data_IF_088290868704
#
_entry.id   IF_088290868704
#
_cell.length_a   1.000
_cell.length_b   1.000
_cell.length_c   1.000
_cell.angle_alpha   90.00
_cell.angle_beta   90.00
_cell.angle_gamma   90.00
#
_symmetry.space_group_name_H-M   'P 1'
#
loop_
_entity.id
_entity.type
_entity.pdbx_description
1 polymer ?
#
# COMPACT_ATOMS: atom_id res chain seq x y z
N UNK A 1 3.01 49.20 6.70
CA UNK A 1 3.08 48.15 5.61
C UNK A 1 4.58 48.45 4.91
N UNK A 2 5.48 47.35 5.37
CA UNK A 2 7.17 47.17 4.46
C UNK A 2 6.76 46.94 3.10
N UNK A 3 7.22 47.62 2.29
CA UNK A 3 7.35 47.58 0.92
C UNK A 3 8.26 46.41 0.81
N UNK A 4 8.39 45.10 0.50
CA UNK A 4 9.57 44.60 0.52
C UNK A 4 9.99 44.89 -1.09
N UNK A 5 11.42 45.04 -0.96
CA UNK A 5 12.00 45.53 -2.13
C UNK A 5 11.79 44.45 -3.21
N UNK A 6 11.67 44.57 -4.16
CA UNK A 6 11.80 43.74 -6.14
C UNK A 6 12.86 42.89 -5.73
N UNK A 7 14.09 43.33 -5.00
CA UNK A 7 14.96 42.57 -4.96
C UNK A 7 14.83 41.49 -4.17
N UNK A 8 14.28 41.59 -3.20
CA UNK A 8 14.01 40.39 -1.75
C UNK A 8 13.23 39.54 -2.36
N UNK A 9 12.13 39.93 -2.91
CA UNK A 9 11.21 39.23 -3.84
C UNK A 9 11.98 37.58 -4.59
N UNK A 10 12.55 38.98 -5.38
CA UNK A 10 13.69 38.22 -6.72
C UNK A 10 13.94 36.75 -6.23
N UNK A 11 15.00 37.53 -5.10
CA UNK A 11 15.87 36.25 -4.12
C UNK A 11 14.93 35.29 -3.59
N UNK A 12 14.23 35.23 -2.97
CA UNK A 12 13.22 34.11 -2.35
C UNK A 12 12.92 33.65 -3.57
N UNK A 13 12.05 33.91 -4.90
CA UNK A 13 12.17 33.02 -5.85
C UNK A 13 13.27 32.39 -6.67
N UNK A 14 14.01 32.82 -6.42
CA UNK A 14 15.21 32.13 -7.15
C UNK A 14 15.83 31.28 -5.98
N UNK A 15 15.53 32.05 -4.94
CA UNK A 15 16.01 30.43 -4.01
C UNK A 15 15.34 29.25 -3.95
N UNK A 16 13.78 29.49 -3.76
CA UNK A 16 12.79 28.22 -4.21
C UNK A 16 12.96 27.35 -5.26
N UNK A 17 13.04 28.08 -6.45
CA UNK A 17 13.77 27.78 -7.91
C UNK A 17 15.01 26.74 -7.40
N UNK A 18 16.40 27.02 -6.84
CA UNK A 18 17.23 26.61 -6.80
C UNK A 18 17.27 25.09 -5.89
N UNK A 19 16.31 25.45 -4.57
CA UNK A 19 15.66 24.50 -3.96
C UNK A 19 14.99 23.25 -4.79
N UNK A 20 14.20 23.99 -5.64
CA UNK A 20 13.43 23.13 -6.78
C UNK A 20 14.39 21.42 -7.57
N UNK A 21 15.39 23.20 -8.23
CA UNK A 21 16.62 21.67 -9.41
C UNK A 21 17.03 21.07 -8.40
N UNK A 22 17.56 21.45 -7.47
CA UNK A 22 18.25 20.56 -6.21
C UNK A 22 17.62 19.29 -5.83
N UNK A 23 16.47 19.61 -5.59
CA UNK A 23 15.22 18.39 -5.19
C UNK A 23 15.61 17.90 -6.63
N UNK A 24 14.74 18.32 -7.54
CA UNK A 24 14.91 17.46 -8.81
C UNK A 24 15.90 16.57 -9.13
N UNK A 25 17.48 17.33 -9.30
CA UNK A 25 18.67 16.34 -9.69
C UNK A 25 18.85 15.05 -8.41
N UNK A 26 18.67 15.43 -7.73
CA UNK A 26 19.05 14.06 -6.22
C UNK A 26 17.93 12.84 -6.34
N UNK A 27 16.61 13.81 -6.65
CA UNK A 27 15.43 12.65 -7.12
C UNK A 27 16.34 11.39 -8.07
N UNK A 28 16.91 12.65 -9.24
CA UNK A 28 17.10 11.59 -10.64
C UNK A 28 18.88 10.57 -10.20
N UNK A 29 19.67 11.52 -9.12
CA UNK A 29 20.93 10.79 -9.06
C UNK A 29 19.84 9.31 -8.20
N UNK A 30 19.23 9.79 -7.39
CA UNK A 30 18.49 8.53 -6.08
C UNK A 30 18.02 7.65 -7.10
N UNK A 31 17.07 8.02 -7.96
CA UNK A 31 16.49 6.70 -9.07
C UNK A 31 17.77 5.71 -9.53
N UNK A 32 18.68 6.08 -9.87
CA UNK A 32 20.02 5.54 -10.46
C UNK A 32 20.80 4.79 -9.45
N UNK A 33 20.40 4.60 -8.42
CA UNK A 33 20.95 3.44 -7.20
C UNK A 33 19.95 2.64 -6.82
N UNK A 34 19.08 2.31 -7.84
CA UNK A 34 18.16 1.29 -7.49
C UNK A 34 18.60 -0.29 -8.35
N UNK A 35 18.10 -1.08 -7.02
CA UNK A 35 18.59 -2.61 -7.14
C UNK A 35 17.57 -3.50 -7.25
N UNK A 36 17.48 -4.43 -8.93
CA UNK A 36 16.32 -5.35 -9.08
C UNK A 36 16.87 -6.80 -8.74
N UNK A 37 15.63 -7.34 -7.53
CA UNK A 37 15.94 -8.51 -6.79
C UNK A 37 14.92 -9.36 -7.56
N UNK A 38 15.28 -10.05 -8.29
CA UNK A 38 14.81 -11.57 -9.12
C UNK A 38 14.20 -12.09 -7.39
N UNK A 39 13.14 -12.63 -7.68
CA UNK A 39 12.81 -13.78 -6.44
C UNK A 39 12.66 -14.46 -6.84
N UNK A 40 12.83 -15.93 -7.12
CA UNK A 40 12.28 -17.87 -7.33
C UNK A 40 12.24 -17.97 -6.04
N UNK A 41 10.96 -18.80 -6.20
CA UNK A 41 10.90 -19.66 -5.16
C UNK A 41 11.14 -21.70 -5.67
N UNK A 42 11.45 -21.96 -5.10
CA UNK A 42 11.83 -23.63 -5.52
C UNK A 42 10.09 -24.36 -5.13
N UNK A 43 10.02 -24.65 -6.48
CA UNK A 43 8.93 -25.38 -6.11
C UNK A 43 8.72 -26.87 -5.72
N UNK A 44 8.44 -27.64 -4.63
CA UNK A 44 7.93 -28.56 -3.82
C UNK A 44 7.24 -29.14 -4.45
N UNK A 45 8.22 -30.01 -5.20
CA UNK A 45 6.15 -30.73 -5.75
C UNK A 45 6.35 -31.81 -4.93
N UNK A 46 5.83 -31.61 -3.59
CA UNK A 46 5.10 -32.81 -2.85
C UNK A 46 4.02 -32.73 -2.61
N UNK A 47 3.57 -34.34 -2.55
CA UNK A 47 1.83 -35.01 -2.24
C UNK A 47 1.33 -34.26 -1.22
N UNK A 48 2.38 -33.77 -0.45
CA UNK A 48 2.13 -32.98 1.10
C UNK A 48 1.59 -32.06 1.41
N UNK A 49 1.60 -31.19 -0.35
CA UNK A 49 1.17 -29.81 -0.32
C UNK A 49 -0.12 -29.71 -0.55
N UNK A 50 -0.73 -30.77 -1.61
CA UNK A 50 -2.01 -30.63 -2.04
C UNK A 50 -3.25 -31.11 -0.64
N UNK A 51 -2.75 -31.84 0.42
CA UNK A 51 -3.49 -31.70 2.02
C UNK A 51 -3.41 -30.72 2.92
N UNK A 52 -2.45 -29.57 2.71
CA UNK A 52 -2.49 -28.28 3.46
C UNK A 52 -3.86 -27.51 2.95
N UNK A 53 -4.35 -27.19 4.17
CA UNK A 53 -5.61 -26.06 4.43
C UNK A 53 -5.08 -24.39 3.79
N UNK A 54 -5.19 -24.79 2.15
CA UNK A 54 -4.59 -23.33 1.24
C UNK A 54 -5.02 -21.99 2.03
N UNK A 55 -6.13 -22.07 2.97
CA UNK A 55 -6.64 -20.73 3.27
C UNK A 55 -5.69 -20.50 4.57
N UNK A 56 -5.20 -21.47 5.58
CA UNK A 56 -4.55 -20.80 7.15
C UNK A 56 -2.86 -21.01 6.49
N UNK A 57 -2.26 -21.52 5.10
CA UNK A 57 -1.40 -21.14 4.96
C UNK A 57 -1.04 -19.69 4.15
N UNK A 58 -2.01 -19.30 3.41
CA UNK A 58 -1.66 -17.92 3.05
C UNK A 58 -1.93 -16.95 3.77
N UNK A 59 -3.06 -17.35 5.03
CA UNK A 59 -2.93 -15.93 6.12
C UNK A 59 -1.61 -16.24 6.93
N UNK A 60 -0.76 -17.30 7.04
CA UNK A 60 0.55 -17.24 7.71
C UNK A 60 1.51 -16.43 7.05
N UNK A 61 1.41 -16.69 5.47
CA UNK A 61 2.58 -16.06 4.55
C UNK A 61 2.34 -14.56 4.44
N UNK A 62 1.29 -14.16 4.61
CA UNK A 62 0.44 -12.84 4.56
C UNK A 62 1.00 -11.60 5.73
N UNK A 63 1.00 -12.59 6.81
CA UNK A 63 1.40 -12.59 8.26
C UNK A 63 2.73 -12.08 8.44
N UNK A 64 3.33 -13.22 8.18
CA UNK A 64 4.95 -12.72 7.83
C UNK A 64 5.90 -11.52 7.14
N UNK A 65 4.79 -11.11 5.63
CA UNK A 65 5.17 -9.97 4.75
C UNK A 65 4.77 -9.28 6.11
N UNK A 66 3.80 -8.89 6.16
CA UNK A 66 3.42 -8.02 7.58
C UNK A 66 4.67 -7.58 8.51
N UNK A 67 5.06 -8.42 9.15
CA UNK A 67 6.25 -8.12 9.97
C UNK A 67 7.32 -7.86 9.03
N UNK A 68 7.60 -8.12 7.90
CA UNK A 68 8.94 -8.06 7.20
C UNK A 68 8.69 -6.28 6.69
N UNK A 69 7.56 -6.08 6.27
CA UNK A 69 6.95 -4.39 6.25
C UNK A 69 7.26 -3.63 7.26
N UNK A 70 7.05 -4.52 8.47
CA UNK A 70 7.05 -3.68 10.09
C UNK A 70 8.25 -3.29 10.13
N UNK A 71 9.41 -4.86 9.99
CA UNK A 71 10.63 -4.15 10.35
C UNK A 71 11.48 -3.16 8.91
N UNK A 72 11.46 -3.36 7.78
CA UNK A 72 11.67 -2.55 7.10
C UNK A 72 11.14 -0.74 7.61
N UNK A 73 9.63 -0.45 7.68
CA UNK A 73 9.92 0.82 8.19
C UNK A 73 10.31 1.14 9.25
N UNK A 74 10.79 0.01 10.09
CA UNK A 74 12.02 0.41 11.52
C UNK A 74 13.19 0.80 10.86
N UNK A 75 13.90 -0.34 10.39
CA UNK A 75 14.97 0.30 9.70
C UNK A 75 15.28 1.61 8.58
N UNK A 76 14.27 2.30 7.94
CA UNK A 76 14.52 3.30 7.20
C UNK A 76 13.89 4.41 7.58
N UNK A 77 13.83 4.42 9.13
CA UNK A 77 13.78 5.74 10.05
C UNK A 77 14.72 7.07 9.30
N UNK A 78 14.02 7.28 8.68
CA UNK A 78 14.92 8.51 7.99
C UNK A 78 14.39 9.86 8.31
N UNK A 79 15.48 10.67 8.71
CA UNK A 79 14.94 12.11 9.51
C UNK A 79 13.89 12.65 8.15
N UNK A 80 13.28 13.96 8.53
CA UNK A 80 12.64 14.55 8.05
C UNK A 80 13.09 15.32 6.45
N UNK A 81 14.72 15.72 6.43
CA UNK A 81 15.38 15.95 5.41
C UNK A 81 15.63 14.90 4.09
N UNK A 82 15.54 13.63 4.94
CA UNK A 82 15.75 12.14 3.84
C UNK A 82 14.49 11.99 3.04
N UNK A 83 13.37 11.90 3.54
CA UNK A 83 12.47 11.87 3.22
C UNK A 83 11.88 12.69 2.36
N UNK A 84 12.13 14.25 2.55
CA UNK A 84 12.10 15.37 1.33
C UNK A 84 12.58 15.55 0.06
N UNK A 85 13.82 14.60 0.23
CA UNK A 85 14.95 14.79 -0.55
C UNK A 85 15.21 13.40 -1.18
N UNK A 86 14.74 11.93 -0.77
CA UNK A 86 15.39 11.08 -1.53
C UNK A 86 14.39 10.39 -2.05
N UNK A 87 13.32 10.64 -0.68
CA UNK A 87 11.85 9.42 -0.94
C UNK A 87 12.12 8.19 -1.50
N UNK A 88 12.95 7.50 -0.33
CA UNK A 88 13.09 6.32 -0.14
C UNK A 88 11.31 5.21 -0.36
N UNK A 89 11.42 4.43 -1.26
CA UNK A 89 10.60 3.37 -1.65
C UNK A 89 11.41 1.92 -1.84
N UNK A 90 10.47 0.96 -1.51
CA UNK A 90 10.17 -0.30 -1.87
C UNK A 90 9.42 -0.88 -3.02
N UNK A 91 9.56 -1.44 -3.99
CA UNK A 91 8.63 -1.98 -5.11
C UNK A 91 8.55 -3.00 -4.96
N UNK A 92 7.22 -3.92 -5.03
CA UNK A 92 6.84 -4.97 -5.54
C UNK A 92 6.29 -5.19 -6.79
N UNK A 93 7.28 -6.12 -7.50
CA UNK A 93 6.86 -6.06 -9.21
C UNK A 93 6.48 -7.31 -9.80
N UNK A 94 5.22 -7.31 -10.71
CA UNK A 94 5.11 -8.74 -11.53
C UNK A 94 5.66 -8.38 -12.70
N UNK A 95 6.42 -8.76 -13.11
CA UNK A 95 6.63 -8.48 -14.58
C UNK A 95 6.40 -10.01 -15.74
N UNK A 96 5.24 -9.66 -16.14
CA UNK A 96 4.70 -10.57 -17.44
C UNK A 96 5.51 -10.49 -18.70
N UNK A 97 5.77 -11.57 -19.40
CA UNK A 97 6.61 -11.19 -21.27
C UNK A 97 6.25 -12.64 -21.65
N UNK A 98 5.95 -12.95 -22.83
CA UNK A 98 5.70 -14.20 -23.10
C UNK A 98 5.73 -15.37 -22.62
N UNK A 99 4.60 -14.76 -21.79
CA UNK A 99 3.84 -16.24 -20.68
C UNK A 99 4.17 -16.77 -19.02
N UNK A 100 5.65 -15.72 -19.20
CA UNK A 100 5.91 -15.80 -17.87
C UNK A 100 6.03 -14.66 -17.20
N UNK A 101 5.91 -14.99 -16.16
CA UNK A 101 5.95 -14.05 -14.67
C UNK A 101 6.88 -13.95 -13.85
N UNK A 102 7.34 -13.12 -13.64
CA UNK A 102 8.87 -12.96 -13.04
C UNK A 102 8.31 -11.64 -11.85
N UNK A 103 8.78 -11.98 -10.65
CA UNK A 103 8.38 -11.51 -9.43
C UNK A 103 10.00 -10.91 -9.21
N UNK A 104 9.83 -9.23 -9.25
CA UNK A 104 10.75 -8.50 -9.02
C UNK A 104 10.45 -7.87 -7.77
N UNK A 105 11.72 -7.51 -6.93
CA UNK A 105 11.76 -6.53 -5.75
C UNK A 105 12.59 -5.06 -6.60
N UNK A 106 12.33 -4.00 -6.55
CA UNK A 106 13.09 -2.67 -6.78
C UNK A 106 13.31 -1.51 -5.12
N UNK A 107 14.16 -1.68 -4.97
CA UNK A 107 14.79 -1.18 -3.84
C UNK A 107 16.14 -0.23 -3.98
N UNK A 108 16.14 0.74 -3.34
CA UNK A 108 18.05 1.28 -3.23
C UNK A 108 18.97 0.83 -2.57
N UNK A 109 19.58 0.25 -3.26
CA UNK A 109 21.23 -0.47 -2.95
C UNK A 109 21.31 -0.07 -1.87
N UNK A 110 21.35 0.94 -0.60
CA UNK A 110 20.92 0.85 0.74
C UNK A 110 20.56 -0.03 1.69
N UNK A 111 19.44 -0.63 1.20
CA UNK A 111 18.37 -1.11 2.03
C UNK A 111 18.41 -3.06 1.25
N UNK A 112 19.70 -3.19 -0.25
CA UNK A 112 19.28 -4.82 -0.60
C UNK A 112 19.41 -5.97 0.50
N UNK A 113 21.28 -5.76 1.31
CA UNK A 113 21.36 -6.02 2.44
C UNK A 113 20.43 -6.70 3.46
N UNK A 114 19.49 -5.60 3.69
CA UNK A 114 18.33 -5.80 4.64
C UNK A 114 17.36 -6.28 3.94
N UNK A 115 17.29 -6.19 2.94
CA UNK A 115 16.09 -7.14 2.27
C UNK A 115 16.22 -8.56 2.08
N UNK A 116 17.59 -8.57 1.47
CA UNK A 116 17.48 -10.43 0.81
C UNK A 116 17.77 -10.98 2.52
N UNK A 117 18.65 -10.47 3.47
CA UNK A 117 18.35 -11.21 4.70
C UNK A 117 17.09 -11.35 5.44
N UNK A 118 16.62 -10.32 5.13
CA UNK A 118 15.05 -10.55 5.91
C UNK A 118 14.04 -11.66 5.40
N UNK A 119 13.78 -11.42 3.73
CA UNK A 119 13.03 -12.28 2.72
C UNK A 119 13.67 -13.55 3.39
N UNK A 120 15.25 -14.00 3.32
CA UNK A 120 16.05 -15.24 2.90
C UNK A 120 15.43 -15.75 4.80
N UNK A 121 15.35 -15.19 5.54
CA UNK A 121 14.78 -15.33 6.86
C UNK A 121 13.61 -16.00 7.37
N UNK A 122 12.39 -15.27 6.52
CA UNK A 122 10.90 -15.70 6.42
C UNK A 122 10.69 -16.30 6.04
N UNK A 123 11.18 -16.96 4.94
CA UNK A 123 10.82 -17.87 3.65
C UNK A 123 12.39 -18.41 3.10
N UNK A 124 12.28 -19.84 3.57
CA UNK A 124 13.52 -20.44 3.73
C UNK A 124 13.82 -21.32 1.90
N UNK A 125 12.79 -21.33 1.56
CA UNK A 125 12.91 -21.42 0.01
C UNK A 125 13.04 -20.97 -1.23
N UNK A 126 13.29 -19.61 -1.13
CA UNK A 126 14.08 -18.45 -1.59
C UNK A 126 15.11 -18.29 -2.22
N UNK A 127 14.74 -17.95 -3.31
CA UNK A 127 16.12 -17.48 -4.41
C UNK A 127 16.11 -16.26 -4.69
N UNK A 128 17.18 -15.41 -4.15
CA UNK A 128 17.25 -14.04 -4.67
C UNK A 128 18.51 -13.52 -5.52
N UNK A 129 18.05 -13.37 -6.49
CA UNK A 129 19.15 -12.81 -7.83
C UNK A 129 19.20 -11.70 -8.14
N UNK A 130 20.11 -10.44 -7.81
CA UNK A 130 20.55 -9.48 -8.44
C UNK A 130 20.24 -9.26 -10.39
N UNK A 131 19.34 -8.74 -10.87
CA UNK A 131 19.09 -8.47 -11.71
C UNK A 131 19.58 -6.98 -12.34
N UNK A 132 19.83 -6.97 -13.65
CA UNK A 132 19.59 -5.86 -14.62
C UNK A 132 18.17 -5.07 -14.38
N UNK A 133 18.06 -3.60 -14.35
CA UNK A 133 16.65 -2.72 -14.66
C UNK A 133 16.32 -3.43 -15.71
N UNK A 134 14.79 -4.32 -15.46
CA UNK A 134 14.19 -5.22 -16.24
C UNK A 134 13.62 -3.79 -17.56
N UNK A 135 13.99 -4.12 -18.63
CA UNK A 135 13.40 -3.39 -20.08
C UNK A 135 11.77 -3.33 -19.79
N UNK A 136 11.63 -2.36 -19.86
CA UNK A 136 10.05 -2.37 -19.54
C UNK A 136 9.36 -1.85 -21.15
N UNK A 137 9.73 -1.07 -21.97
CA UNK A 137 9.33 -0.64 -22.94
C UNK A 137 10.32 -1.44 -24.23
N UNK A 138 9.95 -1.09 -25.42
CA UNK A 138 10.71 -1.14 -26.56
C UNK A 138 10.82 0.08 -27.63
N UNK A 139 11.23 0.54 -28.17
CA UNK A 139 10.90 1.54 -29.22
C UNK A 139 9.80 1.51 -30.29
N UNK A 140 9.36 0.52 -30.62
CA UNK A 140 8.18 0.11 -31.28
C UNK A 140 7.01 0.01 -30.92
N UNK A 141 6.85 0.26 -29.53
CA UNK A 141 5.41 -0.21 -28.50
C UNK A 141 4.48 1.05 -28.20
N UNK A 142 3.38 0.66 -28.28
CA UNK A 142 2.08 1.54 -27.25
C UNK A 142 2.48 0.88 -26.25
N UNK A 143 1.99 1.74 -25.29
CA UNK A 143 2.80 1.83 -24.02
C UNK A 143 0.92 2.76 -23.44
N UNK A 144 0.57 1.86 -22.18
CA UNK A 144 -0.71 2.17 -21.43
C UNK A 144 -0.79 2.02 -19.77
N UNK A 145 -0.95 3.31 -19.23
CA UNK A 145 -0.37 3.11 -17.72
C UNK A 145 -1.41 3.69 -17.12
N UNK A 146 -2.42 3.08 -15.99
CA UNK A 146 -2.90 3.20 -15.02
C UNK A 146 -2.40 3.11 -13.60
N UNK A 147 -2.89 4.03 -12.85
CA UNK A 147 -2.95 3.76 -11.20
C UNK A 147 -3.82 3.47 -10.80
N UNK A 148 -3.95 2.57 -9.90
CA UNK A 148 -5.21 2.37 -8.73
C UNK A 148 -5.35 3.43 -7.84
N UNK A 149 -6.20 4.16 -7.60
CA UNK A 149 -6.63 4.68 -6.21
C UNK A 149 -7.27 4.49 -5.37
N UNK A 150 -7.53 4.76 -4.34
CA UNK A 150 -8.33 4.56 -3.12
C UNK A 150 -9.55 5.50 -3.18
N UNK A 151 -10.81 5.20 -3.73
CA UNK A 151 -12.05 5.94 -3.76
C UNK A 151 -12.70 6.66 -2.70
N UNK A 152 -12.26 5.90 -1.51
CA UNK A 152 -12.60 6.44 0.49
C UNK A 152 -11.58 6.80 0.81
N UNK A 153 -11.21 7.50 1.30
CA UNK A 153 -10.58 7.91 2.81
C UNK A 153 -9.17 6.99 3.19
N UNK A 154 -8.16 7.22 2.85
CA UNK A 154 -7.04 6.34 3.47
C UNK A 154 -7.03 5.71 4.54
N UNK A 155 -7.75 6.23 5.80
CA UNK A 155 -7.34 5.61 6.73
C UNK A 155 -9.06 4.48 6.83
N UNK A 156 -9.95 4.49 5.85
CA UNK A 156 -10.48 3.36 5.62
C UNK A 156 -10.19 2.21 5.85
N UNK A 157 -10.73 1.41 6.09
CA UNK A 157 -10.33 -0.02 6.09
C UNK A 157 -10.31 -0.62 4.45
N UNK A 158 -9.78 -1.33 3.99
CA UNK A 158 -10.23 -2.47 2.91
C UNK A 158 -10.53 -3.64 3.28
N UNK A 159 -11.24 -4.42 2.70
CA UNK A 159 -11.20 -5.97 3.19
C UNK A 159 -10.10 -6.49 3.72
N UNK A 160 -9.59 -7.06 4.74
CA UNK A 160 -8.48 -7.27 4.74
C UNK A 160 -8.37 -8.73 4.27
N UNK A 161 -7.26 -9.26 4.46
CA UNK A 161 -6.54 -10.99 4.36
C UNK A 161 -7.56 -11.55 5.42
N UNK A 162 -7.54 -11.28 6.33
CA UNK A 162 -8.54 -12.40 7.40
C UNK A 162 -10.40 -12.48 7.19
N UNK A 163 -10.44 -11.37 6.18
CA UNK A 163 -11.67 -12.00 5.61
C UNK A 163 -11.69 -12.04 4.06
N UNK A 164 -10.73 -12.63 3.57
CA UNK A 164 -10.78 -12.99 2.13
C UNK A 164 -10.49 -14.62 2.07
N UNK A 165 -11.12 -15.34 1.54
CA UNK A 165 -11.74 -16.80 1.21
C UNK A 165 -11.12 -16.99 0.12
N UNK A 166 -10.11 -16.71 -0.22
CA UNK A 166 -9.38 -17.14 -1.58
C UNK A 166 -8.21 -15.92 -1.64
N UNK A 167 -7.54 -16.37 -2.45
CA UNK A 167 -5.96 -15.61 -3.06
C UNK A 167 -6.51 -14.08 -4.18
N UNK A 168 -6.91 -13.02 -3.51
CA UNK A 168 -7.04 -11.62 -4.36
C UNK A 168 -5.87 -11.51 -5.77
N UNK A 169 -4.73 -12.16 -6.05
CA UNK A 169 -3.70 -12.26 -6.68
C UNK A 169 -3.85 -12.93 -7.93
N UNK A 170 -4.61 -14.26 -7.51
CA UNK A 170 -4.71 -15.41 -8.83
C UNK A 170 -5.69 -15.12 -9.96
N UNK A 171 -6.39 -14.29 -9.77
CA UNK A 171 -6.90 -13.72 -11.36
C UNK A 171 -6.61 -12.40 -12.10
N UNK A 172 -5.32 -11.63 -11.36
CA UNK A 172 -4.33 -10.58 -11.91
C UNK A 172 -3.64 -12.04 -12.64
N UNK A 173 -2.68 -12.26 -11.92
CA UNK A 173 -1.92 -12.99 -12.64
C UNK A 173 -2.02 -14.09 -13.63
N UNK A 174 -3.47 -15.14 -13.53
CA UNK A 174 -4.38 -15.98 -14.37
C UNK A 174 -4.40 -14.58 -15.90
N UNK A 175 -4.32 -13.45 -15.65
CA UNK A 175 -4.92 -12.98 -16.78
C UNK A 175 -3.41 -12.51 -17.42
N UNK A 176 -2.19 -12.10 -16.69
CA UNK A 176 -0.95 -11.57 -17.03
C UNK A 176 -0.24 -12.87 -17.97
N UNK A 177 -0.38 -14.12 -17.25
CA UNK A 177 -0.36 -15.44 -18.35
C UNK A 177 -0.83 -15.62 -19.35
N UNK A 178 -1.53 -14.91 -19.79
CA UNK A 178 -2.49 -14.71 -21.16
C UNK A 178 -2.23 -13.76 -22.61
N UNK A 179 -0.94 -13.10 -22.08
CA UNK A 179 -0.34 -12.16 -23.41
C UNK A 179 0.16 -12.88 -24.09
N UNK A 180 -0.12 -11.72 -25.27
CA UNK A 180 0.76 -12.49 -26.18
C UNK A 180 2.05 -12.06 -26.65
N UNK A 181 2.88 -12.99 -27.58
CA UNK A 181 4.33 -13.25 -27.30
C UNK A 181 4.96 -11.62 -27.57
N UNK A 182 4.15 -10.39 -28.10
CA UNK A 182 4.30 -9.36 -28.51
C UNK A 182 4.23 -8.17 -27.29
N UNK A 183 3.73 -8.51 -26.74
CA UNK A 183 2.92 -7.81 -25.03
C UNK A 183 3.81 -8.09 -24.26
N UNK A 184 4.09 -6.82 -23.12
CA UNK A 184 4.24 -7.00 -21.84
C UNK A 184 3.09 -6.27 -20.46
N UNK A 185 3.20 -6.72 -20.03
CA UNK A 185 2.66 -5.98 -18.50
C UNK A 185 3.55 -5.79 -17.12
N UNK A 186 3.53 -4.97 -16.36
CA UNK A 186 3.69 -4.75 -15.09
C UNK A 186 2.94 -4.63 -14.09
N UNK A 187 2.55 -5.29 -13.22
CA UNK A 187 1.94 -4.48 -11.99
C UNK A 187 2.90 -4.40 -10.82
N UNK A 188 2.83 -3.17 -10.70
CA UNK A 188 3.92 -2.66 -9.56
C UNK A 188 3.07 -1.83 -8.39
N UNK A 189 3.52 -2.37 -7.32
CA UNK A 189 2.86 -2.27 -5.95
C UNK A 189 3.98 -1.69 -4.88
N UNK A 190 4.22 -0.16 -5.40
CA UNK A 190 4.95 1.22 -4.68
C UNK A 190 5.07 1.33 -3.53
N UNK A 191 5.23 0.86 -2.13
CA UNK A 191 5.30 1.44 -0.96
C UNK A 191 6.49 2.01 -0.63
N UNK A 192 5.66 3.63 0.19
CA UNK A 192 6.42 4.72 0.71
C UNK A 192 6.42 4.36 2.31
N UNK A 193 7.42 4.67 3.05
CA UNK A 193 6.97 4.29 4.18
C UNK A 193 6.09 5.88 4.81
N UNK A 194 5.04 5.74 5.72
CA UNK A 194 4.22 7.33 5.60
C UNK A 194 4.23 7.11 7.34
N UNK A 195 4.45 8.57 7.60
CA UNK A 195 4.71 9.20 9.08
C UNK A 195 3.31 8.97 10.10
N UNK A 196 3.59 8.48 11.08
CA UNK A 196 2.86 7.76 12.33
C UNK A 196 1.14 9.37 12.43
N UNK A 197 1.74 10.16 12.13
CA UNK A 197 0.63 11.63 12.32
C UNK A 197 -0.78 10.83 11.34
N UNK A 198 -0.87 9.93 10.35
CA UNK A 198 -2.23 9.29 9.75
C UNK A 198 -3.23 9.01 10.36
N UNK A 199 -2.49 7.43 12.12
CA UNK A 199 -2.91 7.52 13.34
C UNK A 199 -3.86 8.34 13.62
N UNK A 200 -3.38 9.28 14.00
CA UNK A 200 -4.24 11.09 14.79
C UNK A 200 -5.07 11.10 14.13
N UNK A 201 -5.12 11.10 12.42
CA UNK A 201 -6.38 11.18 11.66
C UNK A 201 -7.46 10.67 11.88
N UNK A 202 -7.10 9.41 11.97
CA UNK A 202 -7.72 7.77 11.81
C UNK A 202 -8.73 8.05 13.04
N UNK A 203 -7.79 8.05 14.44
CA UNK A 203 -8.49 8.26 15.41
C UNK A 203 -9.58 9.63 15.71
N UNK A 204 -9.44 10.96 15.46
CA UNK A 204 -10.11 11.98 15.07
C UNK A 204 -11.34 11.79 14.35
N UNK A 205 -11.52 10.79 13.57
CA UNK A 205 -12.08 10.11 12.38
C UNK A 205 -13.31 9.48 13.25
N UNK A 206 -12.53 8.48 13.81
CA UNK A 206 -13.58 7.52 14.90
C UNK A 206 -13.84 8.20 15.68
N UNK A 207 -13.29 9.52 16.48
CA UNK A 207 -13.95 9.89 17.83
C UNK A 207 -14.95 10.97 17.35
N UNK A 208 -14.77 11.41 16.09
CA UNK A 208 -16.25 12.04 15.34
C UNK A 208 -17.17 11.42 15.13
N UNK A 209 -17.19 9.95 14.50
CA UNK A 209 -18.57 8.89 14.39
C UNK A 209 -19.30 8.81 15.18
N UNK A 210 -18.12 8.34 16.39
CA UNK A 210 -18.60 8.09 17.92
C UNK A 210 -19.95 9.22 18.12
N UNK A 211 -18.95 10.45 18.63
CA UNK A 211 -19.85 11.58 19.07
C UNK A 211 -21.23 11.77 17.83
N UNK A 212 -21.34 11.72 17.10
CA UNK A 212 -22.10 11.93 16.07
C UNK A 212 -23.79 11.08 16.20
N UNK A 213 -22.89 9.71 16.41
CA UNK A 213 -23.77 8.40 16.74
C UNK A 213 -24.67 8.72 18.00
N UNK A 214 -24.01 9.00 19.20
CA UNK A 214 -24.13 9.13 20.43
C UNK A 214 -25.26 10.45 20.50
N UNK A 215 -25.20 11.95 19.60
CA UNK A 215 -26.08 12.74 19.71
C UNK A 215 -26.87 12.15 18.69
N UNK A 216 -27.65 11.44 17.76
CA UNK A 216 -28.68 11.05 17.05
C UNK A 216 -29.35 9.71 17.59
N UNK A 217 -28.22 9.00 18.30
CA UNK A 217 -29.07 8.33 19.41
C UNK A 217 -30.01 8.85 20.56
N UNK A 218 -29.37 10.04 20.67
CA UNK A 218 -29.72 10.57 22.25
C UNK A 218 -30.94 11.53 21.45
N UNK A 219 -31.28 11.80 20.40
CA UNK A 219 -31.99 13.20 19.52
C UNK A 219 -33.25 12.26 19.29
N UNK A 220 -32.95 10.77 18.97
CA UNK A 220 -34.16 9.96 18.24
C UNK A 220 -34.89 9.39 19.43
N UNK A 221 -34.24 8.67 20.48
CA UNK A 221 -34.61 8.38 22.02
C UNK A 221 -35.40 9.67 22.57
N UNK A 222 -34.73 10.84 22.37
CA UNK A 222 -36.30 12.27 23.15
C UNK A 222 -37.15 11.89 22.17
N UNK A 223 -36.96 12.63 21.32
CA UNK A 223 -38.26 12.40 19.97
C UNK A 223 -38.92 11.36 20.20
N UNK A 224 -38.90 10.06 20.21
CA UNK A 224 -39.68 8.99 20.39
C UNK A 224 -39.98 8.87 21.73
N UNK A 225 -39.81 9.37 23.04
CA UNK A 225 -40.34 9.66 24.66
C UNK A 225 -40.99 10.97 24.26
N UNK A 226 -40.99 11.66 23.32
CA UNK A 226 -41.68 12.62 23.42
C UNK A 226 -44.13 12.57 22.41
N UNK A 227 -43.59 11.25 21.49
CA UNK A 227 -44.48 10.90 20.53
C UNK A 227 -44.89 9.14 21.16
N UNK A 228 -44.00 8.71 21.30
CA UNK A 228 -44.50 7.19 21.32
C UNK A 228 -44.58 6.55 23.00
N UNK A 229 -45.44 5.47 23.14
CA UNK A 229 -45.18 4.61 24.27
C UNK A 229 -44.70 3.31 23.77
N UNK A 230 -44.00 2.35 23.60
CA UNK A 230 -43.32 1.70 23.02
C UNK A 230 -44.22 0.62 23.40
N UNK A 231 -45.21 -0.32 22.65
CA UNK A 231 -45.59 -1.38 22.54
C UNK A 231 -45.50 -1.84 21.15
N UNK A 232 -44.73 -2.46 21.02
CA UNK A 232 -44.36 -3.67 19.65
C UNK A 232 -44.14 -2.67 17.93
N UNK A 233 -42.62 -2.15 18.35
CA UNK A 233 -41.85 -1.85 17.34
C UNK A 233 -40.52 -2.22 16.75
N UNK A 234 -40.58 -3.45 15.38
CA UNK A 234 -39.51 -3.90 15.24
C UNK A 234 -38.06 -2.68 15.52
N UNK A 235 -37.46 -3.62 16.30
CA UNK A 235 -36.04 -3.44 17.13
C UNK A 235 -34.99 -4.39 15.58
N UNK A 236 -35.04 -4.89 15.00
CA UNK A 236 -34.59 -6.15 13.88
C UNK A 236 -34.01 -5.15 12.96
N UNK A 237 -34.45 -4.09 12.22
CA UNK A 237 -33.29 -2.84 11.33
C UNK A 237 -32.49 -1.95 12.16
N UNK A 238 -32.97 -1.72 13.50
CA UNK A 238 -32.06 -0.40 13.64
C UNK A 238 -30.61 -0.92 14.36
N UNK A 239 -30.89 -2.65 14.72
CA UNK A 239 -29.63 -3.52 15.77
C UNK A 239 -28.44 -3.71 14.59
N UNK A 240 -28.86 -3.97 13.17
CA UNK A 240 -28.41 -4.65 12.01
C UNK A 240 -27.45 -3.23 11.52
N UNK A 241 -28.10 -2.43 10.99
CA UNK A 241 -27.22 -1.19 11.02
C UNK A 241 -26.36 -0.33 11.96
N UNK A 242 -26.62 -0.51 12.84
CA UNK A 242 -26.04 -0.67 14.51
C UNK A 242 -24.34 -1.51 14.41
N UNK A 243 -24.97 -3.23 14.08
CA UNK A 243 -23.48 -3.73 14.14
C UNK A 243 -22.73 -3.35 13.14
N UNK A 244 -23.35 -2.79 11.93
CA UNK A 244 -22.35 -2.66 10.99
C UNK A 244 -21.47 -1.28 11.07
N UNK A 245 -22.09 -0.41 11.63
CA UNK A 245 -21.21 1.01 12.09
C UNK A 245 -19.83 0.56 13.05
N UNK A 246 -20.37 0.09 14.10
CA UNK A 246 -19.63 -0.51 15.34
C UNK A 246 -18.58 -1.08 14.64
N UNK A 247 -18.81 -2.27 13.88
CA UNK A 247 -17.82 -2.86 12.69
C UNK A 247 -16.73 -2.21 12.32
N UNK A 248 -17.52 -0.92 11.33
CA UNK A 248 -16.56 0.20 10.87
C UNK A 248 -15.63 1.04 11.69
N UNK A 249 -16.15 0.94 12.92
CA UNK A 249 -15.10 1.76 13.50
C UNK A 249 -14.53 1.10 14.45
N UNK A 250 -14.63 -0.32 14.61
CA UNK A 250 -13.64 -1.42 14.75
C UNK A 250 -12.37 -1.32 14.09
N UNK A 251 -12.67 -1.67 12.67
CA UNK A 251 -11.74 -2.22 11.76
C UNK A 251 -10.68 -0.81 11.53
N UNK A 252 -11.44 0.73 11.52
CA UNK A 252 -10.29 1.86 11.89
C UNK A 252 -9.64 1.83 12.54
N UNK A 253 -10.08 1.76 13.98
CA UNK A 253 -9.21 1.45 15.35
C UNK A 253 -8.24 0.56 14.89
N UNK A 254 -8.26 -0.93 14.70
CA UNK A 254 -7.78 -1.85 13.99
C UNK A 254 -6.51 -1.64 13.36
N UNK A 255 -6.78 -0.99 11.98
CA UNK A 255 -5.89 -0.40 11.33
C UNK A 255 -4.72 0.59 11.64
N UNK A 256 -5.53 1.17 12.89
CA UNK A 256 -4.82 2.47 13.10
C UNK A 256 -3.97 2.18 14.22
N UNK A 257 -3.69 1.08 14.50
CA UNK A 257 -2.71 0.67 15.54
C UNK A 257 -1.50 0.18 14.66
N UNK A 258 -1.24 -0.62 13.39
CA UNK A 258 -0.61 -0.45 12.83
C UNK A 258 0.11 0.32 12.10
N UNK A 259 1.31 -0.47 11.29
CA UNK A 259 2.66 0.65 11.00
C UNK A 259 1.63 1.08 9.18
N UNK A 260 1.90 1.84 8.86
CA UNK A 260 1.47 2.60 7.55
C UNK A 260 2.22 2.99 6.87
N UNK A 261 1.84 2.48 5.20
CA UNK A 261 2.97 2.69 4.50
C UNK A 261 1.64 3.71 3.30
N UNK A 262 2.36 4.38 2.47
CA UNK A 262 1.73 5.33 1.36
C UNK A 262 2.07 4.22 0.08
N UNK A 263 0.77 3.91 -0.57
CA UNK A 263 1.06 3.38 -1.68
C UNK A 263 0.52 2.99 -2.75
N UNK A 264 1.17 3.34 -3.68
CA UNK A 264 0.86 3.13 -5.52
C UNK A 264 0.75 1.84 -6.48
N UNK A 265 -0.47 2.26 -6.42
CA UNK A 265 -0.20 0.16 -7.50
C UNK A 265 -0.34 0.92 -9.06
N UNK A 266 0.32 0.31 -10.03
CA UNK A 266 0.48 1.13 -11.29
C UNK A 266 0.51 -0.41 -12.11
N UNK A 267 -0.21 -0.58 -12.77
CA UNK A 267 -0.77 -1.33 -13.97
C UNK A 267 0.08 -0.82 -15.66
N UNK A 268 0.93 -1.46 -16.08
CA UNK A 268 1.84 -0.90 -17.81
C UNK A 268 1.68 -2.14 -18.38
N UNK A 269 1.03 -1.53 -19.33
CA UNK A 269 0.95 -2.64 -20.67
C UNK A 269 1.42 -2.04 -22.19
N UNK A 270 2.19 -3.21 -22.54
CA UNK A 270 3.02 -2.09 -23.54
C UNK A 270 2.55 -3.64 -24.97
N UNK A 271 2.50 -2.99 -25.71
CA UNK A 271 1.98 -3.93 -27.06
C UNK A 271 2.61 -3.40 -28.86
#
# INVERSE_FOLDING_TARGET
MVLMSPLIVFLVLWFFFFLFLLRFFLKLWYSKQLVFIRVLMTRKDSDADERKDTTKDFREHVSLMEQFLTSFKQFEKSNFISQFFRGDFLSFEYHAREGEITFVIAVHKKYRIFVEKQLAAIYSDIILEEIEEPELFWSSAHAVGVNIKLYKKYFIPIKSYKELESDSINPILSSLAKLAEHERAVVQIVLKSYPDTWQDNAQRYEKKLTKKWKHHQWFLSHLFSLFWSPEGASQEKDTAQEDHKNADIEHIAEKAKKSGYSVVIRLLVTG
#
